data_IF_266908845449
#
_entry.id   IF_266908845449
#
_cell.length_a   1.000
_cell.length_b   1.000
_cell.length_c   1.000
_cell.angle_alpha   90.00
_cell.angle_beta   90.00
_cell.angle_gamma   90.00
#
_symmetry.space_group_name_H-M   'P 1'
#
loop_
_entity.id
_entity.type
_entity.pdbx_description
1 polymer ?
#
# COMPACT_ATOMS: atom_id res chain seq x y z
N UNK A 1 -32.56 -63.86 -36.58
CA UNK A 1 -30.94 -63.80 -36.05
C UNK A 1 -31.02 -61.83 -35.52
N UNK A 2 -30.79 -61.55 -34.20
CA UNK A 2 -30.87 -60.30 -34.33
C UNK A 2 -29.70 -60.46 -33.43
N UNK A 3 -28.38 -59.55 -33.86
CA UNK A 3 -27.05 -59.16 -33.58
C UNK A 3 -27.02 -58.01 -32.22
N UNK A 4 -27.29 -58.19 -30.86
CA UNK A 4 -27.63 -57.06 -30.28
C UNK A 4 -25.76 -57.02 -29.84
N UNK A 5 -25.68 -55.15 -30.06
CA UNK A 5 -23.68 -54.94 -29.85
C UNK A 5 -24.43 -54.56 -28.15
N UNK A 6 -24.46 -54.60 -27.46
CA UNK A 6 -23.74 -53.50 -26.03
C UNK A 6 -22.60 -52.84 -26.20
N UNK A 7 -22.49 -51.47 -26.22
CA UNK A 7 -21.33 -50.90 -26.05
C UNK A 7 -21.29 -49.84 -24.66
N UNK A 8 -20.31 -50.84 -23.73
CA UNK A 8 -20.43 -50.22 -22.36
C UNK A 8 -19.28 -48.99 -22.54
N UNK A 9 -19.79 -47.56 -22.55
CA UNK A 9 -19.51 -46.17 -22.50
C UNK A 9 -18.52 -46.34 -20.78
N UNK A 10 -17.35 -46.30 -20.93
CA UNK A 10 -16.58 -45.89 -19.29
C UNK A 10 -16.81 -44.48 -19.61
N UNK A 11 -17.23 -44.28 -18.15
CA UNK A 11 -17.20 -42.79 -17.62
C UNK A 11 -15.69 -42.74 -17.83
N UNK A 12 -15.04 -42.22 -18.44
CA UNK A 12 -13.61 -40.91 -18.03
C UNK A 12 -13.75 -40.36 -17.03
N UNK A 13 -13.42 -40.52 -15.38
CA UNK A 13 -13.20 -39.88 -14.68
C UNK A 13 -12.50 -38.59 -15.00
N UNK A 14 -12.88 -37.97 -14.82
CA UNK A 14 -12.27 -35.91 -15.27
C UNK A 14 -11.75 -36.02 -13.44
N UNK A 15 -10.84 -36.16 -13.41
CA UNK A 15 -9.99 -35.75 -11.91
C UNK A 15 -9.73 -34.55 -11.96
N UNK A 16 -10.77 -33.73 -11.61
CA UNK A 16 -10.63 -32.15 -11.33
C UNK A 16 -9.59 -31.65 -10.25
N UNK A 17 -8.22 -31.90 -10.18
CA UNK A 17 -7.66 -31.33 -10.21
C UNK A 17 -8.00 -30.36 -9.46
N UNK A 18 -8.27 -30.36 -8.48
CA UNK A 18 -8.18 -29.25 -7.28
C UNK A 18 -6.81 -28.28 -6.95
N UNK A 19 -6.46 -27.21 -8.39
CA UNK A 19 -5.27 -26.10 -7.90
C UNK A 19 -6.10 -25.90 -6.89
N UNK A 20 -5.39 -25.39 -5.99
CA UNK A 20 -5.96 -24.66 -4.98
C UNK A 20 -4.98 -23.34 -5.28
N UNK A 21 -6.45 -22.15 -5.47
CA UNK A 21 -5.87 -20.84 -5.89
C UNK A 21 -4.71 -20.39 -4.91
N UNK A 22 -3.30 -20.37 -5.42
CA UNK A 22 -2.71 -20.04 -4.75
C UNK A 22 -3.04 -18.12 -5.17
N UNK A 23 -3.30 -17.89 -3.79
CA UNK A 23 -3.84 -16.19 -4.02
C UNK A 23 -2.74 -15.70 -5.27
N UNK A 24 -2.87 -15.75 -6.23
CA UNK A 24 -1.84 -14.65 -7.39
C UNK A 24 -1.88 -13.51 -7.18
N UNK A 25 -0.64 -13.48 -5.72
CA UNK A 25 -0.27 -11.88 -5.98
C UNK A 25 0.45 -11.39 -6.83
N UNK A 26 0.53 -10.91 -7.76
CA UNK A 26 1.08 -9.80 -8.37
C UNK A 26 2.12 -9.31 -7.96
N UNK A 27 3.43 -8.66 -8.70
CA UNK A 27 4.18 -7.99 -8.25
C UNK A 27 4.89 -6.70 -9.20
N UNK A 28 4.85 -5.53 -8.31
CA UNK A 28 5.21 -4.97 -8.89
C UNK A 28 6.42 -3.81 -8.50
N UNK A 29 6.98 -3.18 -9.33
CA UNK A 29 8.35 -2.74 -9.26
C UNK A 29 8.47 -1.68 -8.45
N UNK A 30 8.34 -0.90 -7.73
CA UNK A 30 8.16 -0.07 -6.75
C UNK A 30 9.05 0.80 -5.85
N UNK A 31 9.53 2.18 -5.70
CA UNK A 31 10.59 2.60 -4.83
C UNK A 31 10.26 2.87 -2.97
N UNK A 32 10.49 1.72 -2.66
CA UNK A 32 9.93 1.59 -1.31
C UNK A 32 10.25 2.22 -0.37
N UNK A 33 11.36 3.11 -0.40
CA UNK A 33 12.03 4.49 0.24
C UNK A 33 10.84 5.38 0.24
N UNK A 34 10.14 6.01 -0.72
CA UNK A 34 9.81 7.21 -1.14
C UNK A 34 8.89 7.84 -0.15
N UNK A 35 8.88 8.45 0.50
CA UNK A 35 8.30 9.00 1.53
C UNK A 35 7.42 8.39 2.91
N UNK A 36 8.92 7.65 2.95
CA UNK A 36 8.61 7.11 4.17
C UNK A 36 9.59 7.76 5.24
N UNK A 37 9.23 6.93 6.38
CA UNK A 37 9.63 7.73 7.95
C UNK A 37 10.94 7.58 7.63
N UNK A 38 12.16 8.88 7.95
CA UNK A 38 13.48 9.11 8.33
C UNK A 38 13.87 9.67 9.33
N UNK A 39 14.85 9.32 9.85
CA UNK A 39 15.61 10.08 10.84
C UNK A 39 17.15 9.84 10.25
N UNK A 40 17.79 10.74 11.22
CA UNK A 40 19.32 10.94 11.11
C UNK A 40 19.67 12.31 11.98
N UNK A 41 20.99 12.37 12.04
CA UNK A 41 21.66 13.46 12.42
C UNK A 41 20.78 15.44 12.26
N UNK A 42 20.58 15.74 13.40
CA UNK A 42 19.97 16.75 12.78
C UNK A 42 20.02 18.01 11.50
N UNK A 43 19.53 18.19 10.83
CA UNK A 43 19.47 18.81 9.78
C UNK A 43 20.00 20.01 10.06
N UNK A 44 20.61 20.71 9.15
CA UNK A 44 21.32 22.40 9.22
C UNK A 44 19.98 23.43 9.06
N UNK A 45 19.18 22.88 8.38
CA UNK A 45 18.24 23.61 8.04
C UNK A 45 16.52 22.76 8.58
N UNK A 46 15.64 23.20 8.34
CA UNK A 46 14.52 22.25 8.42
C UNK A 46 13.96 22.12 6.30
N UNK A 47 14.59 23.11 5.86
CA UNK A 47 15.15 23.29 4.13
C UNK A 47 15.49 21.50 3.87
N UNK A 48 16.25 21.26 4.85
CA UNK A 48 17.01 20.17 4.42
C UNK A 48 16.78 19.00 5.34
N UNK A 49 15.39 18.57 5.68
CA UNK A 49 15.03 17.58 6.42
C UNK A 49 15.59 16.30 6.13
N UNK A 50 15.62 15.32 6.86
CA UNK A 50 15.73 13.95 6.71
C UNK A 50 14.52 13.18 5.64
N UNK A 51 13.37 13.92 5.21
CA UNK A 51 12.20 13.46 4.77
C UNK A 51 12.58 13.71 3.52
N UNK A 52 13.70 14.91 3.31
CA UNK A 52 14.00 15.11 1.62
C UNK A 52 14.92 14.54 0.90
N UNK A 53 15.36 13.44 1.81
CA UNK A 53 16.11 12.07 0.66
C UNK A 53 15.18 11.09 0.20
N UNK A 54 14.06 11.53 0.27
CA UNK A 54 13.12 10.01 -0.06
C UNK A 54 11.61 10.92 -0.48
N UNK A 55 12.30 11.92 -1.10
CA UNK A 55 10.77 12.88 -1.69
C UNK A 55 10.92 12.99 -3.11
N UNK A 56 10.74 11.80 -3.49
CA UNK A 56 11.12 11.81 -5.00
C UNK A 56 11.71 12.67 -5.96
N UNK A 57 12.11 13.76 -5.27
CA UNK A 57 12.56 14.89 -6.00
C UNK A 57 14.46 14.52 -6.61
N UNK A 58 14.44 13.72 -7.36
CA UNK A 58 15.84 13.19 -8.01
C UNK A 58 16.87 14.23 -7.66
N UNK A 59 16.22 15.92 -8.46
CA UNK A 59 17.21 16.84 -8.98
C UNK A 59 17.24 18.08 -8.31
N UNK A 60 16.90 17.68 -6.95
CA UNK A 60 16.85 18.87 -5.93
C UNK A 60 17.92 19.71 -5.70
N UNK A 61 18.06 20.81 -5.28
CA UNK A 61 19.17 21.51 -4.38
C UNK A 61 18.73 21.33 -3.16
N UNK A 62 17.52 20.56 -2.40
CA UNK A 62 16.92 21.06 -0.91
C UNK A 62 17.22 19.27 -0.46
N UNK A 63 17.49 18.28 -0.65
CA UNK A 63 17.78 17.25 -0.39
C UNK A 63 18.35 17.21 1.26
N UNK A 64 18.33 16.41 1.87
CA UNK A 64 19.12 15.79 2.98
C UNK A 64 20.44 16.23 3.31
N UNK A 65 20.49 17.26 4.48
CA UNK A 65 21.67 18.11 4.73
C UNK A 65 22.09 17.61 6.12
N UNK A 66 23.30 17.23 6.98
CA UNK A 66 23.28 16.74 8.23
C UNK A 66 23.44 18.40 8.69
N UNK A 67 23.87 18.23 10.03
CA UNK A 67 24.82 19.71 10.60
C UNK A 67 26.35 19.87 10.33
N UNK A 68 26.96 20.42 10.48
CA UNK A 68 28.37 20.81 10.00
C UNK A 68 29.02 20.36 11.11
N UNK A 69 30.45 20.10 10.38
CA UNK A 69 31.34 19.70 11.52
C UNK A 69 30.95 18.41 12.37
N UNK A 70 30.15 17.82 12.12
CA UNK A 70 29.16 16.49 12.96
C UNK A 70 30.54 15.66 12.61
N UNK A 71 31.12 14.67 14.00
CA UNK A 71 31.39 13.21 13.55
C UNK A 71 30.39 11.88 13.47
N UNK A 72 30.40 11.16 12.46
CA UNK A 72 29.64 9.90 12.40
C UNK A 72 27.88 10.30 12.17
N UNK A 73 28.20 11.10 11.13
CA UNK A 73 26.69 11.99 10.50
C UNK A 73 25.87 10.79 9.93
N UNK A 74 24.77 10.50 10.02
CA UNK A 74 24.20 9.27 9.49
C UNK A 74 22.60 10.26 9.18
N UNK A 75 22.10 8.99 8.09
CA UNK A 75 20.72 9.11 8.28
C UNK A 75 20.17 7.75 8.04
N UNK A 76 19.11 7.66 8.30
CA UNK A 76 17.95 6.13 7.59
C UNK A 76 16.67 6.50 7.35
N UNK A 77 16.13 5.76 6.46
CA UNK A 77 14.80 5.49 6.34
C UNK A 77 14.08 3.91 6.56
N UNK A 78 13.06 3.90 7.28
CA UNK A 78 12.60 2.42 7.50
C UNK A 78 11.48 2.32 7.09
N UNK A 79 11.54 0.79 5.93
CA UNK A 79 10.62 0.86 5.01
C UNK A 79 9.79 0.06 5.00
N UNK A 80 9.74 -0.23 6.38
CA UNK A 80 8.32 -0.25 6.96
C UNK A 80 7.87 -2.06 6.86
N UNK A 81 8.88 -3.09 6.56
CA UNK A 81 8.65 -4.35 6.06
C UNK A 81 10.26 -5.00 5.50
N UNK A 82 10.51 -5.84 5.40
CA UNK A 82 11.47 -6.42 4.79
C UNK A 82 11.36 -6.47 3.44
N UNK A 83 12.52 -6.23 2.41
CA UNK A 83 12.60 -6.12 1.13
C UNK A 83 14.08 -6.61 0.40
N UNK A 84 13.35 -7.75 -0.58
CA UNK A 84 14.59 -7.89 -1.24
C UNK A 84 14.59 -7.08 -1.99
N UNK A 85 16.08 -6.37 -2.61
CA UNK A 85 15.87 -5.55 -3.95
C UNK A 85 17.80 -5.42 -4.42
N UNK A 86 17.62 -5.91 -5.57
CA UNK A 86 18.53 -5.87 -6.99
C UNK A 86 19.70 -4.80 -6.68
N UNK A 87 18.76 -3.65 -6.53
CA UNK A 87 19.73 -2.38 -7.25
C UNK A 87 18.80 -1.42 -5.46
N UNK A 88 19.66 -0.53 -5.02
CA UNK A 88 19.97 0.68 -4.70
C UNK A 88 20.62 2.01 -5.43
N UNK A 89 19.93 3.21 -5.34
CA UNK A 89 20.64 4.37 -6.38
C UNK A 89 20.22 5.79 -4.78
N UNK A 90 21.87 6.24 -4.65
CA UNK A 90 22.06 7.18 -3.94
C UNK A 90 22.30 7.97 -4.90
N UNK A 91 21.25 9.63 -5.00
CA UNK A 91 21.50 10.56 -5.93
C UNK A 91 22.21 11.61 -5.15
N UNK A 92 23.24 12.16 -5.39
CA UNK A 92 24.36 13.61 -4.89
C UNK A 92 23.30 14.57 -5.14
N UNK A 93 23.40 15.22 -4.11
CA UNK A 93 22.94 16.84 -4.73
C UNK A 93 23.33 17.46 -6.07
N UNK A 94 22.82 18.40 -6.48
CA UNK A 94 23.42 18.83 -8.18
C UNK A 94 24.13 20.04 -7.73
N UNK A 95 25.37 20.52 -7.25
CA UNK A 95 26.40 21.51 -6.79
C UNK A 95 27.62 20.81 -6.90
N UNK A 96 28.58 21.70 -7.52
CA UNK A 96 29.56 22.35 -7.37
C UNK A 96 30.33 21.61 -6.21
N UNK A 97 31.15 20.41 -5.86
CA UNK A 97 31.42 20.16 -4.91
C UNK A 97 30.94 19.25 -3.81
N UNK A 98 29.82 19.42 -3.83
CA UNK A 98 28.63 18.49 -3.15
C UNK A 98 28.86 17.12 -3.35
N UNK A 99 29.80 16.57 -4.36
CA UNK A 99 29.71 14.69 -4.40
C UNK A 99 30.64 14.69 -3.44
N UNK A 100 31.43 15.50 -2.96
CA UNK A 100 32.58 15.16 -1.71
C UNK A 100 32.00 15.06 -0.27
N UNK A 101 31.03 15.22 -0.34
CA UNK A 101 30.54 15.20 0.65
C UNK A 101 29.52 13.59 1.30
N UNK A 102 29.98 12.98 0.39
CA UNK A 102 29.40 11.52 0.72
C UNK A 102 30.51 10.63 0.17
N UNK A 103 31.88 11.17 0.27
CA UNK A 103 32.94 9.96 0.02
C UNK A 103 33.15 9.84 1.12
N UNK A 104 33.72 8.24 1.53
CA UNK A 104 33.89 7.47 2.57
C UNK A 104 32.53 7.02 3.07
N UNK A 105 31.54 7.63 3.19
CA UNK A 105 30.30 7.26 3.90
C UNK A 105 29.97 5.49 3.29
N UNK A 106 29.06 4.88 4.46
CA UNK A 106 28.88 3.70 4.24
C UNK A 106 27.01 3.55 4.17
N UNK A 107 26.59 2.92 2.83
CA UNK A 107 25.30 2.42 2.56
C UNK A 107 25.11 1.54 3.22
N UNK A 108 24.26 0.87 4.29
CA UNK A 108 24.18 -0.20 5.52
C UNK A 108 22.94 -0.38 4.87
N UNK A 109 22.06 -1.79 5.23
CA UNK A 109 21.20 -2.68 5.44
C UNK A 109 20.77 -3.39 6.87
N UNK A 110 19.66 -3.23 7.07
CA UNK A 110 19.62 -4.08 8.23
C UNK A 110 18.20 -4.70 8.23
N UNK A 111 18.15 -5.37 9.01
CA UNK A 111 17.06 -6.60 9.31
C UNK A 111 15.93 -6.34 10.41
N UNK A 112 14.65 -6.56 10.17
CA UNK A 112 13.31 -6.48 11.71
C UNK A 112 14.19 -6.35 12.80
N UNK A 113 15.53 -7.14 13.23
CA UNK A 113 16.15 -7.23 14.49
C UNK A 113 16.84 -5.84 14.68
N UNK A 114 17.40 -5.05 13.64
CA UNK A 114 18.64 -4.56 13.52
C UNK A 114 19.34 -4.90 13.39
N UNK A 115 19.68 -6.19 12.60
CA UNK A 115 21.34 -6.45 12.63
C UNK A 115 21.72 -6.51 11.44
N UNK A 116 22.82 -5.49 10.85
CA UNK A 116 23.01 -5.26 9.84
C UNK A 116 23.78 -6.44 8.79
N UNK A 117 23.04 -6.59 7.51
CA UNK A 117 23.03 -7.82 6.94
C UNK A 117 23.45 -7.06 5.58
N UNK A 118 23.85 -5.79 5.18
CA UNK A 118 24.49 -5.47 3.92
C UNK A 118 25.29 -3.96 4.39
N UNK A 119 26.17 -4.01 3.83
CA UNK A 119 27.21 -2.58 3.57
C UNK A 119 28.05 -2.45 2.17
N UNK A 120 27.83 -1.09 1.98
CA UNK A 120 28.74 -1.34 1.04
C UNK A 120 29.17 0.82 1.37
N UNK A 121 30.40 0.88 0.83
CA UNK A 121 31.70 1.98 0.55
C UNK A 121 31.21 2.50 -0.34
N UNK A 122 31.06 4.33 -0.37
CA UNK A 122 30.07 4.77 -1.35
C UNK A 122 31.54 5.64 -1.28
N UNK A 123 31.85 6.08 -2.70
CA UNK A 123 33.18 6.43 -3.11
C UNK A 123 32.98 7.05 -4.77
N UNK A 124 34.24 8.31 -5.10
CA UNK A 124 34.23 8.39 -6.64
C UNK A 124 33.79 9.39 -6.91
N UNK A 125 32.64 10.34 -6.07
CA UNK A 125 32.09 11.90 -6.28
C UNK A 125 32.94 12.67 -6.56
N UNK A 126 33.64 12.86 -7.14
CA UNK A 126 34.20 14.67 -7.51
C UNK A 126 34.18 15.45 -8.70
N UNK A 127 33.26 16.44 -8.84
CA UNK A 127 32.63 16.88 -9.76
C UNK A 127 33.61 18.61 -9.48
N UNK A 128 33.95 19.38 -11.04
CA UNK A 128 34.51 20.00 -11.25
C UNK A 128 33.48 20.86 -12.02
N UNK A 129 32.57 20.29 -13.02
CA UNK A 129 31.12 21.02 -13.75
C UNK A 129 30.09 19.82 -13.42
N UNK A 130 28.64 20.72 -13.96
CA UNK A 130 27.34 20.09 -13.82
C UNK A 130 26.88 19.58 -15.06
N UNK A 131 27.72 19.57 -16.38
CA UNK A 131 27.44 19.25 -17.09
C UNK A 131 27.55 17.51 -17.49
N UNK A 132 28.25 16.64 -16.03
CA UNK A 132 28.83 15.62 -15.85
C UNK A 132 27.64 14.89 -15.05
N UNK A 133 27.09 13.49 -15.91
CA UNK A 133 26.07 12.39 -15.63
C UNK A 133 26.20 11.81 -14.35
N UNK A 134 27.20 12.07 -13.57
CA UNK A 134 27.93 10.93 -12.12
C UNK A 134 27.29 11.17 -10.96
N UNK A 135 26.08 11.56 -11.42
CA UNK A 135 25.25 12.10 -9.57
C UNK A 135 24.46 11.11 -9.03
N UNK A 136 24.54 10.14 -9.26
CA UNK A 136 24.04 9.00 -8.95
C UNK A 136 25.34 7.63 -8.91
N UNK A 137 24.98 6.97 -7.70
CA UNK A 137 26.05 5.50 -7.57
C UNK A 137 24.37 4.66 -7.37
N UNK A 138 24.23 3.53 -8.35
CA UNK A 138 23.62 2.50 -8.20
C UNK A 138 24.73 1.37 -8.15
N UNK A 139 24.21 0.86 -6.66
CA UNK A 139 24.54 -1.06 -7.12
C UNK A 139 23.77 -1.71 -7.24
N UNK A 140 24.31 -2.56 -8.25
CA UNK A 140 23.23 -3.31 -8.53
C UNK A 140 23.79 -4.81 -7.82
N UNK A 141 23.18 -5.86 -7.05
CA UNK A 141 23.89 -6.28 -6.10
C UNK A 141 23.50 -7.92 -6.55
N UNK A 142 22.96 -8.23 -7.47
CA UNK A 142 22.93 -9.60 -8.17
C UNK A 142 22.94 -10.94 -7.33
N UNK A 143 21.53 -10.10 -6.09
CA UNK A 143 21.40 -10.98 -4.49
C UNK A 143 22.75 -11.39 -3.29
N UNK A 144 23.64 -10.58 -3.45
CA UNK A 144 24.64 -10.35 -2.54
C UNK A 144 24.49 -9.80 -1.20
N UNK A 145 23.32 -9.92 -0.48
CA UNK A 145 23.12 -9.49 0.72
C UNK A 145 22.23 -8.45 1.46
N UNK A 146 21.43 -7.97 0.10
CA UNK A 146 20.19 -6.92 0.55
C UNK A 146 19.22 -7.53 0.61
N UNK A 147 18.91 -9.02 0.77
CA UNK A 147 17.48 -9.39 1.07
C UNK A 147 17.19 -9.52 2.70
N UNK A 148 15.70 -9.41 3.06
CA UNK A 148 15.32 -9.09 3.95
C UNK A 148 15.62 -7.98 4.77
N UNK A 149 16.11 -6.41 4.12
CA UNK A 149 16.12 -5.28 4.44
C UNK A 149 14.71 -4.48 4.80
N UNK A 150 14.92 -4.31 6.18
CA UNK A 150 13.76 -3.23 6.75
C UNK A 150 14.60 -1.72 6.94
N UNK A 151 15.78 -1.25 7.39
CA UNK A 151 16.24 -0.05 7.68
C UNK A 151 17.76 0.06 6.44
N UNK A 152 17.11 0.76 5.59
CA UNK A 152 18.10 1.62 5.24
C UNK A 152 19.04 2.58 5.94
N UNK A 153 20.33 2.81 5.71
CA UNK A 153 20.99 3.41 6.42
C UNK A 153 22.38 3.96 5.41
N UNK A 154 22.68 5.59 5.60
CA UNK A 154 23.75 5.78 5.11
C UNK A 154 24.95 6.49 6.24
N UNK A 155 25.78 7.06 6.65
CA UNK A 155 26.62 6.71 7.77
C UNK A 155 28.09 6.75 7.50
N UNK A 156 28.62 7.83 8.12
CA UNK A 156 30.15 8.24 8.28
C UNK A 156 30.70 7.50 9.55
N UNK A 157 30.45 6.06 9.45
CA UNK A 157 31.23 5.25 10.26
C UNK A 157 32.79 5.29 10.73
N UNK A 158 33.62 5.57 9.91
CA UNK A 158 34.82 6.20 10.04
C UNK A 158 34.95 7.34 10.44
N UNK A 159 34.31 8.26 10.86
CA UNK A 159 34.77 9.86 10.84
C UNK A 159 35.21 10.80 9.91
N UNK A 160 35.53 10.22 8.36
CA UNK A 160 35.97 10.36 7.14
C UNK A 160 35.56 11.83 6.73
N UNK A 161 34.34 11.83 6.64
CA UNK A 161 33.34 13.02 6.11
C UNK A 161 33.88 14.36 6.85
N UNK A 162 34.86 14.20 7.77
CA UNK A 162 35.20 15.66 8.78
C UNK A 162 36.74 16.15 7.71
N UNK A 163 37.25 15.61 7.19
CA UNK A 163 38.50 15.93 6.59
C UNK A 163 38.45 17.07 5.01
N UNK A 164 37.37 16.97 4.60
CA UNK A 164 36.85 17.74 3.24
C UNK A 164 36.23 18.88 3.30
N UNK A 165 36.78 20.08 2.66
CA UNK A 165 37.08 21.50 2.80
C UNK A 165 36.17 22.00 3.02
N UNK A 166 34.68 21.33 2.99
CA UNK A 166 33.46 22.30 3.53
C UNK A 166 32.74 21.73 4.71
N UNK A 167 33.41 21.66 6.10
CA UNK A 167 32.96 21.21 7.41
C UNK A 167 31.98 19.91 7.72
N UNK A 168 32.69 18.79 7.30
CA UNK A 168 32.13 17.24 7.48
C UNK A 168 30.63 17.43 7.19
N UNK A 169 30.04 17.15 6.84
CA UNK A 169 28.58 17.47 6.98
C UNK A 169 28.02 16.19 5.32
N UNK A 170 27.19 14.84 5.82
CA UNK A 170 26.25 13.88 5.26
C UNK A 170 25.55 14.61 4.33
N UNK A 171 25.62 14.34 2.67
CA UNK A 171 24.39 15.28 2.08
C UNK A 171 24.39 13.90 1.04
N UNK A 172 22.92 13.91 0.98
CA UNK A 172 21.92 12.51 0.24
C UNK A 172 20.80 14.21 -0.95
N UNK A 173 20.44 13.97 -1.91
CA UNK A 173 19.94 14.77 -2.34
C UNK A 173 18.39 13.34 -2.19
N UNK A 174 18.63 12.04 -2.83
CA UNK A 174 17.74 10.86 -3.06
C UNK A 174 18.32 9.74 -2.73
N UNK A 175 17.38 8.81 -2.37
CA UNK A 175 17.39 7.79 -2.09
C UNK A 175 16.47 6.91 -2.56
N UNK A 176 16.42 5.76 -3.90
CA UNK A 176 15.79 5.38 -4.50
C UNK A 176 16.32 3.76 -4.29
N UNK A 177 15.09 2.62 -3.75
CA UNK A 177 14.84 1.47 -3.27
C UNK A 177 13.97 0.70 -4.52
N UNK A 178 13.96 0.75 -5.68
CA UNK A 178 13.09 -0.34 -6.53
C UNK A 178 13.16 -1.97 -5.93
N UNK A 179 11.85 -2.55 -5.27
CA UNK A 179 12.03 -3.59 -5.46
C UNK A 179 10.53 -4.19 -5.23
N UNK A 180 10.37 -5.53 -6.02
CA UNK A 180 9.15 -5.96 -6.18
C UNK A 180 8.16 -5.70 -4.32
N UNK A 181 6.90 -5.21 -5.07
CA UNK A 181 6.09 -5.26 -4.03
C UNK A 181 4.64 -6.58 -4.09
N UNK A 182 4.42 -7.21 -2.92
CA UNK A 182 3.22 -8.03 -3.44
C UNK A 182 1.94 -7.09 -3.60
N UNK A 183 1.33 -7.34 -4.73
CA UNK A 183 -0.14 -6.35 -4.74
C UNK A 183 -0.73 -7.53 -4.75
N UNK A 184 -1.73 -6.79 -4.79
CA UNK A 184 -3.10 -8.16 -4.46
C UNK A 184 -3.93 -7.46 -5.98
N UNK A 185 -3.70 -8.57 -6.83
CA UNK A 185 -4.72 -8.23 -8.22
C UNK A 185 -5.88 -8.42 -8.03
N UNK A 186 -7.28 -8.74 -6.52
CA UNK A 186 -8.20 -8.84 -6.77
C UNK A 186 -8.89 -7.14 -5.80
N UNK A 187 -7.77 -6.28 -5.58
CA UNK A 187 -7.78 -5.24 -5.28
C UNK A 187 -8.08 -3.63 -5.95
N UNK A 188 -9.39 -3.27 -6.12
CA UNK A 188 -10.19 -2.36 -6.35
C UNK A 188 -9.54 -1.55 -6.24
N UNK A 189 -8.47 -0.46 -7.13
CA UNK A 189 -8.04 0.71 -7.10
C UNK A 189 -8.96 2.16 -7.65
N UNK A 190 -8.95 3.13 -7.46
CA UNK A 190 -9.48 3.92 -7.84
C UNK A 190 -11.02 4.48 -7.27
N UNK A 191 -11.44 4.10 -6.47
CA UNK A 191 -12.77 4.17 -5.93
C UNK A 191 -12.79 5.12 -4.85
N UNK A 192 -13.83 5.98 -5.49
CA UNK A 192 -14.24 7.62 -5.13
C UNK A 192 -15.11 6.96 -4.06
N UNK A 193 -15.57 8.07 -3.02
CA UNK A 193 -16.49 7.88 -2.16
C UNK A 193 -17.19 9.18 -2.27
N UNK A 194 -18.65 9.09 -1.68
CA UNK A 194 -19.17 10.26 -1.11
C UNK A 194 -20.23 10.18 0.02
N UNK A 195 -20.66 11.17 0.28
CA UNK A 195 -21.78 10.86 1.49
C UNK A 195 -23.16 12.03 1.53
N UNK A 196 -23.73 11.73 2.50
CA UNK A 196 -24.97 13.12 2.94
C UNK A 196 -24.27 13.45 4.21
N UNK A 197 -23.24 13.08 4.86
CA UNK A 197 -22.61 13.67 6.49
C UNK A 197 -21.20 14.32 5.84
N UNK A 198 -20.37 15.88 5.80
CA UNK A 198 -19.71 16.19 5.91
C UNK A 198 -19.74 16.99 7.14
N UNK A 199 -18.57 16.78 8.10
CA UNK A 199 -18.50 17.65 9.33
C UNK A 199 -18.42 18.89 9.07
N UNK A 200 -19.55 19.36 9.44
CA UNK A 200 -19.47 21.24 9.28
C UNK A 200 -19.32 22.37 9.99
N UNK A 201 -18.36 22.52 10.83
CA UNK A 201 -17.93 23.42 11.94
C UNK A 201 -16.01 22.78 11.91
N UNK A 202 -15.87 23.42 10.90
CA UNK A 202 -14.73 24.93 10.66
C UNK A 202 -13.51 24.19 11.52
N UNK A 203 -12.83 23.34 11.96
CA UNK A 203 -11.46 23.21 12.56
C UNK A 203 -10.82 22.15 11.96
N UNK A 204 -11.12 21.01 11.40
CA UNK A 204 -10.26 19.75 11.04
C UNK A 204 -10.84 19.89 9.38
N UNK A 205 -9.21 19.90 9.12
CA UNK A 205 -8.67 19.61 7.46
C UNK A 205 -9.03 18.44 6.76
N UNK A 206 -9.83 17.60 8.05
CA UNK A 206 -9.71 15.91 8.06
C UNK A 206 -10.79 15.21 7.87
N UNK A 207 -11.85 16.06 7.06
CA UNK A 207 -13.63 15.40 6.73
C UNK A 207 -13.91 14.92 5.20
N UNK A 208 -12.90 14.31 4.62
CA UNK A 208 -13.11 13.98 2.66
C UNK A 208 -12.97 12.53 2.97
N UNK A 209 -14.30 12.36 1.97
CA UNK A 209 -14.72 10.93 2.24
C UNK A 209 -13.62 10.33 1.36
N UNK A 210 -13.14 10.66 0.46
CA UNK A 210 -11.52 10.30 -0.17
C UNK A 210 -10.30 9.70 1.08
N UNK A 211 -10.56 9.85 1.99
CA UNK A 211 -9.49 9.63 3.18
C UNK A 211 -9.74 8.23 3.47
N UNK A 212 -11.10 7.75 2.94
CA UNK A 212 -11.44 6.39 3.54
C UNK A 212 -10.82 4.88 2.20
N UNK A 213 -10.56 5.52 1.05
CA UNK A 213 -10.23 5.11 0.18
C UNK A 213 -8.84 5.71 -0.77
N UNK A 214 -8.23 6.35 -0.03
CA UNK A 214 -6.89 6.60 -0.54
C UNK A 214 -5.78 5.55 -0.01
N UNK A 215 -6.00 5.18 0.98
CA UNK A 215 -5.23 4.22 1.67
C UNK A 215 -3.89 5.20 2.25
N UNK A 216 -3.79 6.24 2.43
CA UNK A 216 -2.49 7.49 2.96
C UNK A 216 -2.35 6.81 4.21
N UNK A 217 -3.63 6.42 4.69
CA UNK A 217 -3.47 5.63 6.49
C UNK A 217 -2.67 4.46 6.62
N UNK A 218 -2.41 3.49 5.40
CA UNK A 218 -2.39 2.36 5.55
C UNK A 218 -0.55 1.68 5.85
N UNK A 219 -0.48 0.58 6.16
CA UNK A 219 0.68 0.64 6.60
C UNK A 219 1.39 -0.13 5.93
N UNK A 220 1.24 -0.89 4.19
CA UNK A 220 1.21 -0.96 2.96
C UNK A 220 1.53 -0.52 2.06
N UNK A 221 0.93 1.02 1.95
CA UNK A 221 1.19 2.42 1.46
C UNK A 221 1.73 3.64 2.09
N UNK A 222 2.83 2.77 3.09
CA UNK A 222 3.47 4.30 3.69
C UNK A 222 4.65 4.32 2.55
N UNK A 223 4.94 5.41 2.16
CA UNK A 223 5.97 5.89 1.27
C UNK A 223 6.37 4.92 -0.37
N UNK A 224 4.83 4.98 -0.75
CA UNK A 224 4.89 4.93 -2.43
C UNK A 224 4.23 6.36 -2.75
N UNK A 225 4.96 7.13 -3.42
CA UNK A 225 4.22 8.43 -4.40
C UNK A 225 3.29 7.64 -5.20
N UNK A 226 2.45 8.81 -5.38
CA UNK A 226 1.55 8.51 -6.65
C UNK A 226 -0.20 7.83 -6.77
N UNK A 227 0.00 7.02 -5.28
CA UNK A 227 -1.07 6.74 -5.57
C UNK A 227 -1.44 5.31 -5.40
N UNK A 228 -0.27 4.66 -5.77
CA UNK A 228 0.10 3.06 -5.77
C UNK A 228 -0.87 2.35 -4.55
N UNK A 229 -1.94 2.05 -4.62
CA UNK A 229 -2.51 1.55 -3.45
C UNK A 229 -2.13 0.29 -3.81
N UNK A 230 -1.09 -0.32 -2.63
CA UNK A 230 -1.25 -1.56 -2.55
C UNK A 230 -2.03 -2.04 -1.67
N UNK A 231 -2.62 -3.46 -1.70
CA UNK A 231 -4.29 -4.09 -1.57
C UNK A 231 -4.07 -5.00 -0.54
N UNK A 232 -2.91 -4.90 0.25
CA UNK A 232 -2.75 -5.87 1.46
C UNK A 232 -3.71 -6.16 1.95
N UNK A 233 -4.94 -7.37 2.18
CA UNK A 233 -5.88 -7.24 3.02
C UNK A 233 -5.52 -7.35 4.71
N UNK A 234 -4.13 -7.95 4.60
CA UNK A 234 -3.42 -7.87 6.05
C UNK A 234 -3.08 -6.45 6.46
N UNK A 235 -2.85 -5.37 5.82
CA UNK A 235 -2.49 -4.27 5.99
C UNK A 235 -3.33 -3.87 7.74
N UNK A 236 -2.47 -2.77 8.28
CA UNK A 236 -2.88 -2.24 9.51
C UNK A 236 -3.28 -0.50 8.87
N UNK A 237 -4.26 -0.20 9.33
CA UNK A 237 -4.72 1.49 9.77
C UNK A 237 -3.42 1.90 10.59
N UNK A 238 -2.70 3.34 10.36
CA UNK A 238 -2.01 3.52 11.61
C UNK A 238 -2.99 4.23 11.92
N UNK A 239 -2.36 5.00 13.38
CA UNK A 239 -2.88 5.66 14.11
C UNK A 239 -2.59 6.81 13.74
N UNK A 240 -3.86 7.91 13.23
CA UNK A 240 -3.68 9.12 13.08
C UNK A 240 -4.65 9.83 13.78
N UNK A 241 -4.72 11.08 14.18
CA UNK A 241 -5.48 12.35 14.27
C UNK A 241 -6.78 13.09 13.77
N UNK A 242 -5.82 12.98 12.08
CA UNK A 242 -6.63 13.19 10.93
C UNK A 242 -6.14 12.64 9.72
N UNK A 243 -6.72 12.30 8.63
CA UNK A 243 -6.91 11.28 7.42
C UNK A 243 -7.56 10.34 7.86
N UNK A 244 -9.27 10.44 8.77
CA UNK A 244 -10.49 9.45 8.48
C UNK A 244 -11.42 9.93 8.59
N UNK A 245 -12.38 9.74 7.56
CA UNK A 245 -13.46 9.62 7.63
C UNK A 245 -14.60 10.10 9.02
N UNK A 246 -15.42 11.24 9.20
CA UNK A 246 -15.82 11.38 10.55
C UNK A 246 -17.10 12.54 9.94
N UNK A 247 -18.32 11.58 10.30
CA UNK A 247 -19.77 11.89 10.42
C UNK A 247 -20.30 13.40 10.18
N UNK A 248 -20.02 14.33 11.28
CA UNK A 248 -20.35 15.64 12.21
C UNK A 248 -21.46 14.80 13.44
N UNK A 249 -21.45 15.85 14.90
CA UNK A 249 -21.66 15.42 15.74
C UNK A 249 -23.33 15.48 15.96
N UNK A 250 -24.13 16.06 15.03
CA UNK A 250 -25.46 16.44 15.13
C UNK A 250 -26.09 15.85 13.75
N UNK A 251 -27.08 15.20 13.30
CA UNK A 251 -27.75 15.22 12.33
C UNK A 251 -28.97 14.48 12.41
N UNK A 252 -30.32 14.92 12.02
CA UNK A 252 -31.49 14.19 12.11
C UNK A 252 -31.68 12.84 10.94
N UNK A 253 -30.54 12.85 10.37
CA UNK A 253 -30.21 11.49 9.78
C UNK A 253 -29.26 11.07 9.75
N UNK A 254 -29.75 9.69 9.34
CA UNK A 254 -28.53 8.71 9.54
C UNK A 254 -27.30 8.67 8.13
N UNK A 255 -26.35 9.17 8.67
CA UNK A 255 -24.59 8.98 8.17
C UNK A 255 -24.75 8.04 6.97
N UNK A 256 -24.82 8.03 5.62
CA UNK A 256 -24.26 7.27 5.03
C UNK A 256 -22.69 7.53 3.81
N UNK A 257 -22.90 6.36 3.44
CA UNK A 257 -20.91 6.40 2.52
C UNK A 257 -21.74 5.65 1.10
N UNK A 258 -20.79 6.05 -0.05
CA UNK A 258 -21.10 5.34 -1.40
C UNK A 258 -20.04 5.44 -2.23
N UNK A 259 -19.76 4.18 -2.19
CA UNK A 259 -18.14 3.66 -2.89
C UNK A 259 -18.37 3.67 -4.26
N UNK A 260 -18.30 4.34 -5.43
CA UNK A 260 -17.92 4.31 -6.86
C UNK A 260 -16.69 2.90 -7.27
N UNK A 261 -17.39 2.30 -7.68
CA UNK A 261 -15.89 1.27 -8.06
C UNK A 261 -15.49 1.37 -9.42
N UNK A 262 -15.42 2.77 -10.35
CA UNK A 262 -15.51 3.00 -11.71
C UNK A 262 -16.07 2.29 -12.50
N UNK A 263 -15.88 0.99 -12.20
CA UNK A 263 -16.67 0.18 -13.21
C UNK A 263 -17.50 -1.25 -12.31
N UNK A 264 -18.26 -1.68 -13.12
CA UNK A 264 -19.14 -2.64 -12.98
C UNK A 264 -18.00 -3.86 -12.31
N UNK A 265 -17.83 -4.68 -11.39
CA UNK A 265 -16.91 -5.87 -10.58
C UNK A 265 -18.08 -6.94 -10.44
N UNK A 266 -17.68 -8.08 -10.31
CA UNK A 266 -18.26 -9.32 -9.50
C UNK A 266 -17.46 -9.22 -8.25
N UNK A 267 -17.86 -8.71 -6.99
CA UNK A 267 -17.24 -8.49 -6.20
C UNK A 267 -16.98 -9.75 -4.83
N UNK A 268 -16.34 -9.54 -4.39
CA UNK A 268 -15.56 -10.66 -3.29
C UNK A 268 -15.64 -10.45 -1.64
N UNK A 269 -15.13 -9.42 -1.52
CA UNK A 269 -15.29 -8.48 -0.12
C UNK A 269 -14.88 -7.73 -0.41
N UNK A 270 -15.39 -6.63 1.35
CA UNK A 270 -15.47 -5.59 1.40
C UNK A 270 -14.34 -5.89 3.04
N UNK A 271 -13.56 -4.81 3.14
CA UNK A 271 -12.64 -4.30 4.71
C UNK A 271 -12.88 -3.17 5.18
N UNK A 272 -13.32 -3.15 6.32
CA UNK A 272 -13.24 -2.16 6.89
C UNK A 272 -12.65 -1.78 8.06
N UNK A 273 -11.57 -1.03 8.08
CA UNK A 273 -11.04 -0.48 9.04
C UNK A 273 -11.82 0.86 10.09
N UNK A 274 -12.25 -0.01 11.09
CA UNK A 274 -12.91 1.43 11.98
C UNK A 274 -11.95 2.36 13.03
N UNK A 275 -12.56 3.17 13.15
CA UNK A 275 -11.91 4.76 13.41
C UNK A 275 -10.82 4.26 14.30
N UNK A 276 -9.95 3.88 14.59
CA UNK A 276 -8.90 4.05 15.22
C UNK A 276 -7.94 5.12 16.03
N UNK A 277 -8.53 6.40 15.90
CA UNK A 277 -7.95 7.22 16.50
C UNK A 277 -7.84 7.81 18.18
N UNK A 278 -6.62 8.00 18.96
CA UNK A 278 -6.63 7.89 19.58
C UNK A 278 -7.76 8.25 21.19
N UNK A 279 -8.64 7.82 22.10
CA UNK A 279 -9.46 8.14 22.90
C UNK A 279 -10.92 8.59 22.31
N UNK A 280 -11.09 8.21 20.73
CA UNK A 280 -12.08 8.51 19.97
C UNK A 280 -12.73 7.62 19.22
N UNK A 281 -12.57 6.28 19.31
CA UNK A 281 -12.67 4.75 18.74
C UNK A 281 -14.41 4.77 19.38
N UNK A 282 -14.85 5.18 20.37
CA UNK A 282 -16.37 5.82 20.81
C UNK A 282 -17.02 5.98 19.57
N UNK A 283 -17.01 6.98 18.98
CA UNK A 283 -17.08 7.28 17.56
C UNK A 283 -17.02 6.38 16.05
N UNK A 284 -16.68 5.41 16.31
CA UNK A 284 -16.50 4.35 15.01
C UNK A 284 -17.85 3.96 15.09
N UNK A 285 -18.08 3.42 14.06
CA UNK A 285 -19.28 3.00 13.50
C UNK A 285 -19.63 1.93 13.94
N UNK A 286 -20.25 1.48 14.33
CA UNK A 286 -21.43 0.47 14.79
C UNK A 286 -21.73 -0.54 13.66
N UNK A 287 -23.40 -0.33 13.99
CA UNK A 287 -23.89 -1.34 13.18
C UNK A 287 -24.67 -0.29 11.94
N UNK A 288 -24.57 -1.28 10.96
CA UNK A 288 -24.36 -1.34 9.49
C UNK A 288 -25.33 -1.92 8.40
N UNK A 289 -26.11 -1.14 7.60
CA UNK A 289 -26.73 -1.84 6.64
C UNK A 289 -25.57 -2.07 4.96
N UNK A 290 -25.18 -2.55 4.63
CA UNK A 290 -24.86 -2.97 3.16
C UNK A 290 -25.45 -2.67 2.03
N UNK A 291 -26.21 -1.99 1.09
CA UNK A 291 -26.17 -2.34 -0.20
C UNK A 291 -25.72 -2.34 -1.42
N UNK A 292 -25.79 -3.16 -2.63
CA UNK A 292 -25.05 -2.15 -3.69
C UNK A 292 -26.18 -2.46 -4.52
N UNK A 293 -25.38 -1.22 -5.78
CA UNK A 293 -25.80 -0.83 -7.23
C UNK A 293 -25.22 -1.03 -8.33
N UNK A 294 -25.38 -1.03 -9.73
CA UNK A 294 -25.34 -0.95 -10.92
C UNK A 294 -25.28 0.50 -11.36
N UNK A 295 -26.36 1.25 -10.84
CA UNK A 295 -26.60 2.47 -11.23
C UNK A 295 -26.48 3.43 -10.22
N UNK A 296 -26.40 3.41 -9.38
CA UNK A 296 -26.31 4.30 -8.39
C UNK A 296 -27.56 4.73 -7.61
N UNK A 297 -28.57 4.14 -8.16
CA UNK A 297 -29.99 4.94 -7.46
C UNK A 297 -30.79 4.05 -7.43
N UNK A 298 -30.59 2.48 -7.01
CA UNK A 298 -32.00 1.52 -7.19
C UNK A 298 -30.92 0.47 -6.38
N UNK A 299 -30.68 0.65 -5.30
CA UNK A 299 -29.92 -0.07 -3.94
C UNK A 299 -30.20 -1.85 -3.78
N UNK A 300 -29.88 -2.85 -3.88
CA UNK A 300 -30.59 -3.74 -3.25
C UNK A 300 -29.51 -4.06 -1.91
N UNK A 301 -30.21 -4.23 -0.81
CA UNK A 301 -29.48 -4.59 0.60
C UNK A 301 -28.90 -5.96 0.43
N UNK A 302 -27.78 -6.21 1.19
CA UNK A 302 -27.12 -7.71 1.10
C UNK A 302 -27.43 -8.10 3.10
N UNK A 303 -28.26 -9.61 2.65
CA UNK A 303 -28.13 -10.03 3.67
C UNK A 303 -27.18 -10.24 5.45
N UNK A 304 -27.46 -9.93 5.95
CA UNK A 304 -26.58 -10.09 6.92
C UNK A 304 -26.29 -11.88 8.27
N UNK A 305 -25.75 -11.74 8.37
CA UNK A 305 -25.20 -13.54 8.78
C UNK A 305 -26.87 -13.98 9.10
N UNK A 306 -27.61 -13.69 9.53
CA UNK A 306 -28.47 -14.16 10.06
C UNK A 306 -29.35 -14.84 8.41
N UNK A 307 -28.97 -14.65 7.26
CA UNK A 307 -29.85 -14.28 5.93
C UNK A 307 -31.09 -13.48 5.95
N UNK A 308 -31.34 -12.59 6.95
CA UNK A 308 -32.09 -11.57 6.71
C UNK A 308 -31.91 -10.71 5.47
N UNK A 309 -33.00 -10.32 4.38
CA UNK A 309 -32.66 -9.09 2.76
C UNK A 309 -32.21 -7.98 2.93
N UNK A 310 -32.32 -7.07 4.53
CA UNK A 310 -32.24 -6.04 5.24
C UNK A 310 -31.58 -6.12 6.16
N UNK A 311 -30.29 -6.94 6.04
CA UNK A 311 -29.15 -7.07 7.07
C UNK A 311 -28.65 -5.70 8.01
N UNK A 312 -28.48 -6.42 9.45
CA UNK A 312 -27.77 -5.05 10.63
C UNK A 312 -26.49 -6.16 10.37
N UNK A 313 -25.07 -5.13 10.02
CA UNK A 313 -24.31 -6.06 10.59
C UNK A 313 -23.12 -4.87 11.40
N UNK A 314 -22.26 -5.58 12.02
CA UNK A 314 -22.12 -4.86 13.15
C UNK A 314 -20.38 -4.99 12.81
N UNK A 315 -19.72 -3.90 13.06
CA UNK A 315 -18.48 -3.64 13.16
C UNK A 315 -17.81 -3.31 14.54
N UNK A 316 -16.97 -4.26 14.98
CA UNK A 316 -16.74 -4.34 16.39
C UNK A 316 -15.65 -2.79 16.26
N UNK A 317 -15.65 -2.09 17.82
CA UNK A 317 -14.59 -0.99 18.04
C UNK A 317 -13.22 -1.55 17.69
N UNK A 318 -12.65 -0.29 17.26
CA UNK A 318 -11.19 -0.70 17.29
C UNK A 318 -10.78 -0.66 18.43
N UNK A 319 -9.50 -1.47 18.90
CA UNK A 319 -8.37 -1.34 19.53
C UNK A 319 -7.64 -0.20 19.89
N UNK A 320 -8.08 1.09 18.83
CA UNK A 320 -6.83 2.31 18.51
C UNK A 320 -5.61 1.43 18.18
N UNK A 321 -4.79 2.69 17.80
CA UNK A 321 -3.18 2.34 17.91
C UNK A 321 -3.40 2.12 15.76
N UNK A 322 -2.14 1.29 15.99
CA UNK A 322 -2.43 0.58 14.47
C UNK A 322 -2.76 -0.50 14.55
N UNK A 323 -3.61 -0.94 13.93
CA UNK A 323 -5.36 -1.77 13.78
C UNK A 323 -5.55 -2.61 12.76
N UNK A 324 -5.62 -3.95 12.66
CA UNK A 324 -5.94 -4.64 11.47
C UNK A 324 -7.61 -4.26 10.65
N UNK A 325 -8.22 -4.31 9.92
CA UNK A 325 -9.95 -4.53 9.80
C UNK A 325 -10.42 -4.48 10.92
N UNK A 326 -11.89 -3.99 11.30
CA UNK A 326 -12.39 -4.63 12.07
C UNK A 326 -13.34 -5.57 11.97
N UNK A 327 -14.04 -5.33 10.32
CA UNK A 327 -15.04 -6.14 9.72
C UNK A 327 -14.62 -6.24 8.21
N UNK A 328 -15.48 -7.71 8.12
CA UNK A 328 -14.87 -8.24 6.84
C UNK A 328 -16.33 -8.93 6.15
N UNK A 329 -16.57 -8.28 4.58
CA UNK A 329 -18.30 -8.40 4.34
C UNK A 329 -17.54 -9.34 3.16
N UNK A 330 -18.64 -10.50 3.25
CA UNK A 330 -18.63 -11.18 2.21
C UNK A 330 -19.43 -10.24 1.53
N UNK A 331 -18.88 -10.56 -0.07
CA UNK A 331 -19.58 -9.43 -1.29
C UNK A 331 -19.75 -10.57 -2.34
N UNK A 332 -19.68 -11.94 -2.44
CA UNK A 332 -19.33 -12.85 -3.07
C UNK A 332 -20.65 -13.39 -3.54
N UNK A 333 -20.90 -13.30 -5.20
CA UNK A 333 -21.94 -13.50 -6.11
C UNK A 333 -22.48 -12.32 -6.39
N UNK A 334 -22.33 -11.36 -6.24
CA UNK A 334 -22.60 -9.71 -6.06
C UNK A 334 -21.99 -8.80 -8.08
N UNK A 335 -22.86 -8.36 -8.72
CA UNK A 335 -22.06 -7.75 -9.35
C UNK A 335 -22.06 -6.08 -9.54
N UNK A 336 -21.39 -4.98 -8.82
CA UNK A 336 -21.91 -4.01 -8.69
C UNK A 336 -20.77 -3.01 -8.57
N UNK A 337 -21.44 -1.78 -9.15
CA UNK A 337 -20.31 -0.47 -9.47
C UNK A 337 -20.30 0.29 -8.33
N UNK A 338 -21.57 0.55 -7.42
CA UNK A 338 -21.63 1.11 -6.58
C UNK A 338 -21.95 0.30 -4.77
N UNK A 339 -21.17 0.24 -4.26
CA UNK A 339 -21.46 -0.27 -2.71
C UNK A 339 -21.82 1.34 -1.69
N UNK A 340 -22.88 0.59 -0.81
CA UNK A 340 -23.17 1.66 0.18
C UNK A 340 -23.69 1.36 1.53
N UNK A 341 -22.60 1.85 2.74
CA UNK A 341 -22.87 1.93 3.76
C UNK A 341 -23.46 2.77 4.27
N UNK A 342 -24.77 1.83 5.39
CA UNK A 342 -25.68 3.04 5.99
C UNK A 342 -25.13 2.75 7.58
N UNK A 343 -24.79 3.84 8.26
CA UNK A 343 -24.18 3.73 9.45
C UNK A 343 -25.39 3.61 10.70
N UNK A 344 -25.95 2.79 11.43
CA UNK A 344 -27.37 3.02 12.04
C UNK A 344 -26.78 3.29 13.61
N UNK A 345 -25.46 3.25 14.16
CA UNK A 345 -25.54 3.98 15.13
C UNK A 345 -23.89 3.13 15.30
N UNK A 346 -23.49 4.06 16.83
CA UNK A 346 -21.70 4.13 17.20
C UNK A 346 -21.55 2.96 18.34
N UNK A 347 -20.15 3.06 18.79
CA UNK A 347 -19.99 2.69 19.95
C UNK A 347 -20.05 3.85 21.07
N UNK A 348 -20.95 4.54 21.29
CA UNK A 348 -21.22 5.22 21.98
C UNK A 348 -20.67 6.98 22.29
N UNK A 349 -20.25 7.36 20.75
CA UNK A 349 -19.79 8.45 20.20
C UNK A 349 -20.59 9.08 19.86
N UNK A 350 -20.99 10.51 19.40
CA UNK A 350 -21.45 11.65 19.29
C UNK A 350 -21.78 11.68 17.47
N UNK A 351 -20.45 11.13 17.04
CA UNK A 351 -20.32 11.42 15.77
C UNK A 351 -19.74 9.62 15.32
N UNK A 352 -20.08 9.48 14.08
CA UNK A 352 -19.23 8.45 13.02
C UNK A 352 -18.20 8.20 12.45
N UNK A 353 -17.49 7.61 12.53
CA UNK A 353 -15.66 7.43 11.54
C UNK A 353 -15.45 6.00 11.46
N UNK A 354 -14.81 5.92 10.32
CA UNK A 354 -14.42 4.95 9.32
C UNK A 354 -12.58 6.26 8.83
N UNK A 355 -11.72 5.20 9.25
CA UNK A 355 -10.40 5.35 8.90
C UNK A 355 -9.94 4.41 7.56
N UNK A 356 -10.59 3.10 6.79
CA UNK A 356 -10.37 2.82 6.09
C UNK A 356 -11.19 2.03 5.43
N UNK A 357 -11.63 1.84 3.84
CA UNK A 357 -12.52 0.69 3.33
C UNK A 357 -11.63 0.30 2.10
N UNK A 358 -11.58 -1.13 1.91
CA UNK A 358 -10.93 -1.77 0.68
C UNK A 358 -12.12 -2.61 0.03
N UNK A 359 -12.12 -2.86 -1.20
CA UNK A 359 -12.65 -3.92 -1.66
C UNK A 359 -12.13 -4.46 -2.73
N UNK A 360 -12.19 -6.03 -3.08
CA UNK A 360 -11.84 -6.86 -3.84
C UNK A 360 -12.65 -7.63 -4.70
N UNK A 361 -12.10 -7.89 -5.95
CA UNK A 361 -13.34 -8.40 -7.13
C UNK A 361 -13.27 -10.15 -7.00
N UNK A 362 -13.84 -10.90 -7.51
CA UNK A 362 -13.67 -12.28 -7.79
C UNK A 362 -12.00 -12.13 -8.77
N UNK A 363 -11.38 -13.34 -8.86
CA UNK A 363 -10.05 -13.72 -9.83
C UNK A 363 -10.98 -13.85 -11.11
N UNK A 364 -10.81 -12.75 -12.04
CA UNK A 364 -11.07 -13.40 -12.93
C UNK A 364 -10.95 -14.64 -13.77
N UNK A 365 -11.10 -15.78 -13.67
CA UNK A 365 -10.73 -17.35 -14.17
C UNK A 365 -10.07 -16.33 -15.20
N UNK A 366 -8.70 -16.84 -15.75
CA UNK A 366 -7.63 -17.39 -16.61
C UNK A 366 -8.40 -17.18 -17.53
N UNK A 367 -8.33 -16.17 -18.58
CA UNK A 367 -9.28 -16.69 -19.68
C UNK A 367 -8.58 -17.79 -20.59
N UNK A 368 -7.38 -18.08 -20.77
CA UNK A 368 -6.65 -19.58 -21.29
C UNK A 368 -6.89 -20.88 -20.53
N UNK A 369 -7.92 -21.04 -19.51
CA UNK A 369 -8.29 -21.87 -19.16
C UNK A 369 -9.72 -22.26 -19.65
N UNK A 370 -10.37 -21.00 -20.16
CA UNK A 370 -11.51 -21.14 -20.96
C UNK A 370 -11.23 -21.69 -22.41
N UNK A 371 -9.96 -20.84 -22.83
CA UNK A 371 -9.99 -21.07 -24.41
C UNK A 371 -9.20 -22.78 -24.54
N UNK A 372 -8.65 -22.85 -23.94
CA UNK A 372 -7.64 -24.21 -23.58
C UNK A 372 -9.02 -25.22 -23.64
N UNK A 373 -9.83 -25.31 -22.80
CA UNK A 373 -10.79 -26.28 -23.04
C UNK A 373 -12.02 -26.19 -23.99
N UNK A 374 -11.98 -25.10 -24.61
CA UNK A 374 -12.67 -25.21 -25.92
C UNK A 374 -11.76 -25.39 -27.14
N UNK A 375 -10.35 -25.33 -27.22
CA UNK A 375 -9.62 -25.94 -27.99
C UNK A 375 -9.65 -27.60 -28.03
N UNK A 376 -9.53 -28.13 -26.65
CA UNK A 376 -9.53 -29.35 -26.43
C UNK A 376 -10.56 -30.30 -27.02
N UNK A 377 -12.34 -29.22 -26.88
CA UNK A 377 -13.41 -29.81 -27.05
C UNK A 377 -13.44 -30.27 -28.87
N UNK A 378 -12.26 -29.12 -29.55
CA UNK A 378 -12.71 -28.39 -30.85
C UNK A 378 -12.05 -29.40 -31.62
N UNK A 379 -10.71 -29.99 -31.25
CA UNK A 379 -9.88 -31.04 -31.48
C UNK A 379 -10.28 -32.46 -31.37
N UNK A 380 -10.75 -32.79 -29.94
CA UNK A 380 -11.51 -33.83 -29.97
C UNK A 380 -12.59 -34.45 -30.80
N UNK A 381 -13.66 -33.15 -31.37
CA UNK A 381 -14.39 -33.50 -32.33
C UNK A 381 -14.14 -33.96 -34.11
N UNK A 382 -12.37 -33.82 -34.18
CA UNK A 382 -11.83 -34.01 -35.29
C UNK A 382 -11.87 -35.53 -36.03
N UNK A 383 -11.99 -36.45 -35.00
CA UNK A 383 -11.13 -37.98 -35.00
C UNK A 383 -11.93 -38.48 -35.42
N UNK A 384 -13.70 -38.21 -35.52
CA UNK A 384 -13.95 -39.30 -36.04
C UNK A 384 -14.46 -38.97 -37.62
N UNK A 385 -13.76 -39.29 -38.35
CA UNK A 385 -14.29 -39.93 -39.75
C UNK A 385 -13.60 -41.17 -40.13
#
# INVERSE_FOLDING_TARGET
MRCFWSATLSLATVALMSYGAAESRAEMLANVAAVKATAGTLPWSSTYATAKAVDEQLRSVTGYVSGKGLTNAWWQVDLGAEFNFDLVSVYCRLYTGAGDHINGAYLCGYDDTYTEIATQKLSGYYYTSISDNNWVQSWNNGSNGWSGVRYLAIRDKDGVLNGVASGGCLWINEVVVPAMVPTDTTYITGVAASGNMLYSSGTHADVQYYLMVDGTGMSDQTGLSGGRLLGNPDATAREIHGGQWTSGTVSTELPYLIYDLQAAEILDRMLVWNRNAPNLQNGGVKDVTISVSSDGLNYTDLPDTNGEAAGTHTIPISPGGNAPYQAEFDLSGNTARYVKLLALNSHGGTDWGIAEVRFYAVPEPSTLLLLAGVAVVLLGQRCRI
#
